data_IF_098597816683
#
_entry.id   IF_098597816683
#
_cell.length_a   1.000
_cell.length_b   1.000
_cell.length_c   1.000
_cell.angle_alpha   90.00
_cell.angle_beta   90.00
_cell.angle_gamma   90.00
#
_symmetry.space_group_name_H-M   'P 1'
#
loop_
_entity.id
_entity.type
_entity.pdbx_description
1 polymer ?
#
# COMPACT_ATOMS: atom_id res chain seq x y z
N UNK A 1 5.56 25.41 -22.76
CA UNK A 1 5.30 24.46 -21.99
C UNK A 1 3.54 23.88 -22.39
N UNK A 2 3.73 23.22 -23.19
CA UNK A 2 2.38 23.13 -24.03
C UNK A 2 2.10 21.27 -23.16
N UNK A 3 1.08 21.21 -22.08
CA UNK A 3 0.39 20.22 -21.56
C UNK A 3 -0.02 19.23 -22.43
N UNK A 4 -0.22 18.14 -22.25
CA UNK A 4 -0.42 16.82 -23.03
C UNK A 4 -2.03 16.65 -22.44
N UNK A 5 -2.69 15.87 -23.68
CA UNK A 5 -3.91 16.05 -23.55
C UNK A 5 -4.32 14.89 -22.58
N UNK A 6 -3.25 14.32 -22.36
CA UNK A 6 -3.60 13.20 -20.73
C UNK A 6 -3.41 13.62 -19.49
N UNK A 7 -2.89 14.96 -19.65
CA UNK A 7 -2.62 15.65 -18.41
C UNK A 7 -3.22 16.31 -18.07
N UNK A 8 -4.71 16.79 -18.87
CA UNK A 8 -5.56 17.30 -19.19
C UNK A 8 -6.86 16.42 -18.24
N UNK A 9 -6.96 15.15 -18.85
CA UNK A 9 -7.91 14.48 -18.04
C UNK A 9 -7.56 14.28 -16.86
N UNK A 10 -6.37 13.75 -16.27
CA UNK A 10 -5.78 14.17 -15.17
C UNK A 10 -6.52 14.63 -14.24
N UNK A 11 -6.39 16.21 -14.07
CA UNK A 11 -6.49 17.33 -13.83
C UNK A 11 -8.16 17.23 -13.27
N UNK A 12 -8.35 16.34 -14.49
CA UNK A 12 -10.42 16.87 -13.81
C UNK A 12 -11.06 15.91 -13.43
N UNK A 13 -10.27 14.42 -13.93
CA UNK A 13 -10.32 13.54 -12.71
C UNK A 13 -10.22 13.62 -11.50
N UNK A 14 -9.66 14.56 -11.04
CA UNK A 14 -9.00 14.62 -9.28
C UNK A 14 -9.61 15.97 -8.78
N UNK A 15 -10.02 16.77 -9.77
CA UNK A 15 -11.50 18.06 -9.63
C UNK A 15 -12.56 16.98 -9.12
N UNK A 16 -12.93 15.38 -9.68
CA UNK A 16 -14.00 14.83 -9.09
C UNK A 16 -13.68 13.97 -8.01
N UNK A 17 -12.48 14.29 -7.33
CA UNK A 17 -12.09 12.83 -6.42
C UNK A 17 -12.44 13.98 -5.20
N UNK A 18 -12.64 13.54 -4.05
CA UNK A 18 -12.73 13.86 -2.65
C UNK A 18 -11.11 14.60 -1.99
N UNK A 19 -11.34 14.82 -1.10
CA UNK A 19 -9.64 15.14 -0.76
C UNK A 19 -9.00 14.04 0.27
N UNK A 20 -9.99 13.27 0.52
CA UNK A 20 -9.76 11.91 1.63
C UNK A 20 -8.88 10.77 0.43
N UNK A 21 -9.53 10.78 -0.61
CA UNK A 21 -9.48 9.71 -1.78
C UNK A 21 -8.20 10.09 -2.23
N UNK A 22 -8.08 11.64 -2.48
CA UNK A 22 -6.34 11.74 -2.95
C UNK A 22 -5.25 11.87 -1.99
N UNK A 23 -5.65 11.97 -0.62
CA UNK A 23 -4.59 12.09 0.12
C UNK A 23 -4.21 10.29 0.65
N UNK A 24 -4.97 9.52 0.58
CA UNK A 24 -4.83 8.04 0.04
C UNK A 24 -4.00 7.50 -0.95
N UNK A 25 -4.13 8.22 -1.77
CA UNK A 25 -3.43 7.70 -3.10
C UNK A 25 -1.75 8.24 -2.85
N UNK A 26 -1.55 9.63 -2.02
CA UNK A 26 -0.50 10.51 -2.24
C UNK A 26 0.52 9.26 -0.97
N UNK A 27 -0.38 8.78 -0.37
CA UNK A 27 -0.07 7.81 0.67
C UNK A 27 1.02 6.57 0.31
N UNK A 28 -0.01 6.47 -1.12
CA UNK A 28 0.60 4.60 -1.25
C UNK A 28 1.65 4.88 -1.90
N UNK A 29 2.01 6.42 -2.95
CA UNK A 29 3.43 6.59 -3.28
C UNK A 29 4.66 6.79 -1.88
N UNK A 30 3.83 6.54 -1.22
CA UNK A 30 5.41 6.65 -0.76
C UNK A 30 5.82 4.84 0.41
N UNK A 31 5.14 4.13 -0.63
CA UNK A 31 5.23 2.57 0.18
C UNK A 31 6.82 2.50 -0.59
N UNK A 32 7.39 2.13 -0.05
CA UNK A 32 9.14 1.20 -1.18
C UNK A 32 8.38 0.78 -2.09
N UNK A 33 9.55 0.64 -3.19
CA UNK A 33 9.51 -0.25 -4.16
C UNK A 33 9.02 -2.29 -4.30
N UNK A 34 9.69 -2.63 -3.00
CA UNK A 34 8.80 -3.56 -3.09
C UNK A 34 7.99 -4.03 -2.34
N UNK A 35 7.63 -2.71 -1.30
CA UNK A 35 6.18 -2.78 -0.82
C UNK A 35 4.88 -2.76 -1.94
N UNK A 36 5.40 -2.15 -3.03
CA UNK A 36 4.51 -1.35 -4.03
C UNK A 36 4.06 -2.82 -4.89
N UNK A 37 5.01 -3.58 -4.82
CA UNK A 37 5.16 -4.75 -5.78
C UNK A 37 4.17 -6.35 -5.24
N UNK A 38 4.52 -5.92 -3.71
CA UNK A 38 3.46 -6.83 -3.20
C UNK A 38 1.76 -5.96 -3.34
N UNK A 39 1.91 -5.36 -2.93
CA UNK A 39 0.38 -4.18 -3.19
C UNK A 39 -0.47 -4.62 -4.25
N UNK A 40 0.50 -4.36 -5.52
CA UNK A 40 -0.09 -3.97 -6.96
C UNK A 40 -0.62 -5.89 -7.42
N UNK A 41 0.24 -7.18 -6.79
CA UNK A 41 0.09 -8.35 -7.27
C UNK A 41 -1.30 -8.29 -6.60
N UNK A 42 -1.54 -7.81 -5.08
CA UNK A 42 -2.69 -8.25 -4.46
C UNK A 42 -4.11 -7.72 -4.95
N UNK A 43 -3.94 -6.55 -5.57
CA UNK A 43 -5.01 -5.78 -5.65
C UNK A 43 -5.40 -6.64 -7.67
N UNK A 44 -5.00 -7.18 -7.98
CA UNK A 44 -4.37 -7.78 -9.57
C UNK A 44 -5.00 -8.92 -9.09
N UNK A 45 -4.66 -9.84 -7.97
CA UNK A 45 -5.59 -10.58 -7.73
C UNK A 45 -6.82 -10.86 -6.82
N UNK A 46 -7.50 -9.23 -7.01
CA UNK A 46 -8.73 -9.15 -6.63
C UNK A 46 -8.72 -8.61 -4.92
N UNK A 47 -8.10 -8.55 -4.24
CA UNK A 47 -8.08 -7.73 -3.22
C UNK A 47 -8.44 -6.35 -3.31
N UNK A 48 -8.53 -5.69 -2.21
CA UNK A 48 -9.23 -4.10 -2.18
C UNK A 48 -8.20 -3.94 -1.07
N UNK A 49 -7.99 -2.22 -0.92
CA UNK A 49 -7.48 -1.93 0.10
C UNK A 49 -8.70 -1.15 0.53
N UNK A 50 -8.74 -1.31 2.14
CA UNK A 50 -9.67 -1.27 3.08
C UNK A 50 -9.65 -0.14 3.62
N UNK A 51 -8.14 0.60 4.04
CA UNK A 51 -7.58 1.46 4.76
C UNK A 51 -6.37 2.06 4.43
N UNK A 52 -5.74 3.16 4.35
CA UNK A 52 -4.19 3.58 4.36
C UNK A 52 -4.27 4.93 5.67
N UNK A 53 -3.04 4.37 6.06
CA UNK A 53 -2.62 5.26 7.56
C UNK A 53 -1.59 5.74 7.37
N UNK A 54 -0.89 6.55 7.83
CA UNK A 54 0.17 7.58 8.18
C UNK A 54 0.82 6.94 9.43
N UNK A 55 2.21 7.14 9.68
CA UNK A 55 2.89 7.65 11.13
C UNK A 55 2.36 6.16 11.64
N UNK A 56 2.45 4.99 11.57
CA UNK A 56 2.19 3.31 12.01
C UNK A 56 2.92 1.94 11.18
N UNK A 57 3.56 1.66 11.80
CA UNK A 57 3.90 1.79 13.20
C UNK A 57 5.38 2.70 13.54
N UNK A 58 5.61 3.40 12.70
CA UNK A 58 6.57 4.49 12.79
C UNK A 58 6.14 5.67 12.00
N UNK A 59 6.80 6.76 12.95
CA UNK A 59 6.39 8.04 12.20
C UNK A 59 6.83 8.13 11.07
N UNK A 60 6.32 8.57 10.09
CA UNK A 60 6.14 8.92 8.21
C UNK A 60 6.30 7.47 7.87
N UNK A 61 5.75 6.41 7.96
CA UNK A 61 5.75 5.30 7.72
C UNK A 61 3.98 4.93 7.03
N UNK A 62 3.71 4.28 6.44
CA UNK A 62 2.49 3.91 5.43
C UNK A 62 2.41 2.28 5.80
N UNK A 63 1.08 2.48 6.67
CA UNK A 63 0.09 1.10 7.07
C UNK A 63 -1.05 0.81 5.74
N UNK A 64 -0.49 -0.29 4.77
CA UNK A 64 -2.17 -0.20 3.94
C UNK A 64 -2.47 -1.67 4.82
N UNK A 65 -4.14 -1.59 4.88
CA UNK A 65 -5.12 -2.59 5.26
C UNK A 65 -5.63 -2.70 4.02
N UNK A 66 -5.84 -4.82 3.82
CA UNK A 66 -6.15 -5.30 2.89
C UNK A 66 -7.74 -5.67 3.32
N UNK A 67 -9.02 -5.94 2.19
CA UNK A 67 -9.54 -6.69 2.87
C UNK A 67 -10.26 -8.20 2.88
N UNK A 68 -9.12 -8.15 2.09
CA UNK A 68 -9.36 -10.21 2.32
C UNK A 68 -7.68 -10.65 2.87
N UNK A 69 -7.50 -11.78 3.28
CA UNK A 69 -6.06 -12.05 3.71
C UNK A 69 -5.36 -12.36 2.27
N UNK A 70 -4.03 -12.41 2.03
CA UNK A 70 -2.87 -12.06 1.49
C UNK A 70 -3.62 -13.35 0.52
N UNK A 71 -3.42 -13.00 -0.77
CA UNK A 71 -3.94 -13.83 -2.14
C UNK A 71 -2.84 -14.88 -2.59
N UNK A 72 -1.96 -13.64 -2.92
CA UNK A 72 -0.43 -14.10 -3.61
C UNK A 72 0.34 -14.51 -2.43
N UNK A 73 1.13 -15.50 -2.99
CA UNK A 73 2.24 -16.34 -2.59
C UNK A 73 3.37 -15.97 -3.01
N UNK A 74 4.38 -14.28 -2.20
CA UNK A 74 5.33 -13.70 -2.51
C UNK A 74 6.90 -14.46 -2.71
N UNK A 75 7.42 -15.31 -3.40
CA UNK A 75 8.05 -16.30 -3.16
C UNK A 75 9.30 -15.50 -3.66
N UNK A 76 9.60 -14.61 -4.23
CA UNK A 76 11.10 -13.99 -5.14
C UNK A 76 10.97 -12.61 -4.24
N UNK A 77 10.54 -12.60 -3.09
CA UNK A 77 11.35 -11.23 -2.50
C UNK A 77 12.37 -11.28 -1.72
N UNK A 78 12.86 -9.74 -2.07
CA UNK A 78 14.06 -10.22 -1.26
C UNK A 78 13.72 -9.91 0.13
N UNK A 79 14.19 -10.76 0.68
CA UNK A 79 14.19 -11.07 2.38
C UNK A 79 15.22 -10.02 2.97
N UNK A 80 15.99 -8.93 2.56
CA UNK A 80 16.69 -8.12 3.29
C UNK A 80 16.08 -6.51 2.97
N UNK A 81 14.79 -6.34 2.18
CA UNK A 81 14.40 -5.41 1.79
C UNK A 81 12.92 -5.72 3.00
N UNK A 82 11.72 -6.98 2.57
CA UNK A 82 10.90 -6.95 3.02
C UNK A 82 10.90 -8.53 3.99
N UNK A 83 9.68 -8.28 5.40
CA UNK A 83 9.98 -9.57 6.42
C UNK A 83 7.97 -10.10 5.49
N UNK A 84 8.11 -10.98 6.23
CA UNK A 84 6.63 -11.62 6.10
C UNK A 84 6.46 -12.39 7.62
N UNK A 85 5.21 -12.14 8.27
CA UNK A 85 5.29 -12.30 9.82
C UNK A 85 3.46 -12.83 9.46
N UNK A 86 3.32 -13.92 10.15
CA UNK A 86 2.21 -14.58 10.35
C UNK A 86 1.18 -14.07 11.98
N UNK A 87 0.87 -13.04 12.12
CA UNK A 87 0.84 -12.82 13.38
C UNK A 87 -0.63 -13.41 13.77
N UNK A 88 -1.39 -13.72 12.81
CA UNK A 88 -2.81 -14.75 13.53
C UNK A 88 -3.61 -14.41 14.77
N UNK A 89 -3.37 -12.77 14.79
CA UNK A 89 -4.13 -12.22 15.81
C UNK A 89 -5.62 -12.05 15.83
N UNK A 90 -6.71 -12.71 16.49
CA UNK A 90 -8.01 -12.21 16.62
C UNK A 90 -8.80 -11.40 17.03
N UNK A 91 -7.71 -10.09 16.85
CA UNK A 91 -8.46 -8.91 17.43
C UNK A 91 -7.87 -7.67 16.30
N UNK A 92 -6.68 -8.08 15.66
CA UNK A 92 -6.47 -6.75 14.94
C UNK A 92 -5.77 -7.68 13.70
N UNK A 93 -5.07 -8.10 12.88
CA UNK A 93 -4.75 -8.72 11.63
C UNK A 93 -4.47 -9.97 11.80
N UNK A 94 -4.44 -10.94 10.59
CA UNK A 94 -3.93 -12.06 10.79
C UNK A 94 -2.35 -12.03 10.16
N UNK A 95 -1.76 -11.50 9.15
CA UNK A 95 -0.90 -11.54 8.73
C UNK A 95 -0.22 -10.07 8.22
N UNK A 96 1.19 -9.94 8.60
CA UNK A 96 1.79 -8.83 7.79
C UNK A 96 2.94 -9.23 6.46
N UNK A 97 3.02 -7.53 5.73
CA UNK A 97 4.46 -7.08 5.33
C UNK A 97 5.05 -6.51 6.06
N UNK A 98 6.08 -6.21 6.52
CA UNK A 98 6.94 -5.14 6.73
C UNK A 98 8.35 -4.58 6.45
N UNK A 99 8.34 -3.68 6.11
CA UNK A 99 9.89 -3.21 4.93
C UNK A 99 10.35 -3.07 6.50
N UNK A 100 11.56 -3.26 5.55
CA UNK A 100 12.96 -3.60 6.86
C UNK A 100 14.11 -2.03 6.63
N UNK A 101 13.72 -1.23 5.86
CA UNK A 101 13.97 -0.10 5.31
C UNK A 101 13.37 0.89 6.67
N UNK A 102 14.04 1.74 7.68
CA UNK A 102 13.67 2.90 8.16
C UNK A 102 12.39 3.95 7.15
N UNK A 103 11.53 4.73 7.36
CA UNK A 103 10.81 3.78 8.67
C UNK A 103 9.92 2.74 8.00
N UNK A 104 9.82 1.94 8.99
CA UNK A 104 8.80 0.48 8.74
C UNK A 104 7.34 1.00 8.26
N UNK A 105 7.34 0.61 6.74
CA UNK A 105 6.02 0.14 6.44
C UNK A 105 5.62 -1.42 6.29
N UNK A 106 3.96 -0.99 6.56
CA UNK A 106 3.27 -2.00 6.50
C UNK A 106 2.39 -2.53 5.55
N UNK A 107 2.34 -3.77 4.65
CA UNK A 107 0.97 -3.93 4.32
C UNK A 107 0.09 -4.85 4.97
N UNK A 108 -0.67 -5.03 5.13
CA UNK A 108 -1.41 -6.11 6.50
C UNK A 108 -2.87 -6.74 6.15
N UNK A 109 -3.42 -7.47 6.53
CA UNK A 109 -4.48 -8.02 5.76
C UNK A 109 -5.13 -9.16 6.93
#
# INVERSE_FOLDING_TARGET
MKYSEKDFDIKRLIRKLDAEFILQLLLLEKLPPSMQTILDAEIKAGNRIVDVMEDYPDPHSVCVTLGEKFIVKHKNLDKDEVEFSLCNDPHYWFADYTSKTYPKHLIIC
#
